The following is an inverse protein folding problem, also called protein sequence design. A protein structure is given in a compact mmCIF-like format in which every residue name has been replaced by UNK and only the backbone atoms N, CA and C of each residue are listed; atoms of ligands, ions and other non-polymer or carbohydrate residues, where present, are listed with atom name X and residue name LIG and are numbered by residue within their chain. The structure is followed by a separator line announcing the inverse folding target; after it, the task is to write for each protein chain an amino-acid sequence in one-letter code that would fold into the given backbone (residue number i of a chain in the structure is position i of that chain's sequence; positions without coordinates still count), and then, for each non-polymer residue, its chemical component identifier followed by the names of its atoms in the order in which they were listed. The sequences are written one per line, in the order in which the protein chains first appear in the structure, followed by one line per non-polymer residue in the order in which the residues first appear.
data_IF_246619441122
#
_entry.id   IF_246619441122
#
_cell.length_a   1.000
_cell.length_b   1.000
_cell.length_c   1.000
_cell.angle_alpha   90.00
_cell.angle_beta   90.00
_cell.angle_gamma   90.00
#
_symmetry.space_group_name_H-M   'P 1'
#
loop_
_entity.id
_entity.type
_entity.pdbx_description
1 polymer ?
#
# COMPACT_ATOMS: atom_id res chain seq x y z
N UNK A 1 -10.62 -28.62 -1.73
CA UNK A 1 -11.69 -28.11 -0.58
C UNK A 1 -11.61 -28.89 0.09
N UNK A 2 -11.50 -28.83 1.28
CA UNK A 2 -12.07 -30.34 2.29
C UNK A 2 -13.42 -30.10 2.32
N UNK A 3 -14.26 -31.02 1.34
CA UNK A 3 -15.52 -31.43 1.85
C UNK A 3 -15.84 -32.02 3.33
N UNK A 4 -15.46 -31.25 4.25
CA UNK A 4 -15.57 -31.35 5.65
C UNK A 4 -17.20 -30.61 5.78
N UNK A 5 -18.55 -31.79 5.71
CA UNK A 5 -19.82 -31.94 6.05
C UNK A 5 -20.15 -30.99 7.25
N UNK A 6 -18.86 -30.13 7.63
CA UNK A 6 -19.18 -28.92 9.42
C UNK A 6 -20.37 -28.28 8.92
N UNK A 7 -21.99 -28.63 9.89
CA UNK A 7 -22.76 -28.02 10.05
C UNK A 7 -22.58 -26.44 10.17
N UNK A 8 -22.79 -25.26 10.21
CA UNK A 8 -22.43 -24.41 10.52
C UNK A 8 -22.90 -24.28 11.80
N UNK A 9 -23.54 -24.67 13.01
CA UNK A 9 -23.69 -25.08 14.22
C UNK A 9 -22.38 -25.99 15.24
N UNK A 10 -21.57 -26.52 14.47
CA UNK A 10 -20.28 -27.01 14.41
C UNK A 10 -19.15 -25.91 14.71
N UNK A 11 -18.80 -25.31 14.03
CA UNK A 11 -17.72 -23.54 13.66
C UNK A 11 -18.22 -23.05 15.16
N UNK A 12 -16.93 -23.16 15.78
CA UNK A 12 -16.95 -22.19 16.59
C UNK A 12 -16.74 -20.81 17.05
N UNK A 13 -17.11 -20.36 17.88
CA UNK A 13 -17.37 -18.69 17.68
C UNK A 13 -15.89 -17.96 17.34
N UNK A 14 -14.73 -18.37 17.92
CA UNK A 14 -13.29 -18.14 17.78
C UNK A 14 -13.11 -18.22 16.22
N UNK A 15 -14.21 -18.82 15.63
CA UNK A 15 -13.65 -19.40 13.55
C UNK A 15 -14.98 -18.69 12.91
N UNK A 16 -15.97 -17.80 14.08
CA UNK A 16 -16.83 -17.89 13.49
C UNK A 16 -17.22 -17.31 11.95
N UNK A 17 -16.12 -16.42 11.71
CA UNK A 17 -16.47 -15.64 10.25
C UNK A 17 -16.10 -16.83 9.57
N UNK A 18 -15.65 -17.92 9.15
CA UNK A 18 -16.09 -19.31 8.85
C UNK A 18 -17.64 -19.69 7.90
N UNK A 19 -18.52 -19.17 9.07
CA UNK A 19 -19.48 -19.20 8.21
C UNK A 19 -19.99 -18.61 7.43
N UNK A 20 -19.28 -17.85 6.79
CA UNK A 20 -19.50 -16.66 5.67
C UNK A 20 -18.92 -17.09 4.29
N UNK A 21 -18.72 -17.74 4.34
CA UNK A 21 -17.92 -18.95 3.30
C UNK A 21 -18.87 -18.56 2.01
N UNK A 22 -20.21 -19.11 2.40
CA UNK A 22 -21.35 -19.32 1.34
C UNK A 22 -22.28 -18.44 1.30
N UNK A 23 -21.96 -17.22 1.68
CA UNK A 23 -22.93 -16.02 2.17
C UNK A 23 -22.51 -14.83 1.38
N UNK A 24 -22.27 -14.77 -0.04
CA UNK A 24 -21.73 -13.89 -0.61
C UNK A 24 -21.76 -12.36 -0.42
N UNK A 25 -22.65 -11.75 -0.32
CA UNK A 25 -24.02 -10.94 0.01
C UNK A 25 -23.29 -10.70 1.53
N UNK A 26 -23.09 -11.21 2.37
CA UNK A 26 -22.43 -10.37 3.70
C UNK A 26 -20.73 -11.06 3.69
N UNK A 27 -20.78 -12.02 3.17
CA UNK A 27 -18.58 -11.45 3.32
C UNK A 27 -18.33 -10.64 2.39
N UNK A 28 -19.61 -9.90 0.89
CA UNK A 28 -19.13 -8.60 0.61
C UNK A 28 -19.18 -7.65 1.42
N UNK A 29 -19.99 -7.34 2.34
CA UNK A 29 -20.16 -6.82 3.86
C UNK A 29 -19.18 -6.29 4.28
N UNK A 30 -18.47 -7.70 5.09
CA UNK A 30 -17.07 -7.61 6.02
C UNK A 30 -16.11 -7.04 5.18
N UNK A 31 -15.69 -7.46 4.13
CA UNK A 31 -14.32 -7.13 3.32
C UNK A 31 -14.88 -5.56 2.69
N UNK A 32 -16.13 -4.49 2.59
CA UNK A 32 -16.17 -3.56 2.47
C UNK A 32 -15.72 -2.87 4.02
N UNK A 33 -16.75 -3.14 4.96
CA UNK A 33 -16.42 -2.81 5.83
C UNK A 33 -14.84 -2.64 7.15
N UNK A 34 -14.18 -3.78 6.51
CA UNK A 34 -12.74 -4.09 6.39
C UNK A 34 -11.94 -2.86 5.75
N UNK A 35 -12.25 -2.84 4.60
CA UNK A 35 -11.75 -1.80 3.69
C UNK A 35 -11.89 -0.46 4.34
N UNK A 36 -13.26 -0.09 4.67
CA UNK A 36 -13.38 1.00 5.39
C UNK A 36 -12.66 1.12 6.59
N UNK A 37 -12.42 0.02 7.61
CA UNK A 37 -11.06 0.47 8.71
C UNK A 37 -9.76 1.14 8.41
N UNK A 38 -9.98 0.43 6.80
CA UNK A 38 -8.27 0.75 6.82
C UNK A 38 -8.33 2.63 5.93
N UNK A 39 -8.99 2.71 5.34
CA UNK A 39 -8.99 4.33 5.07
C UNK A 39 -9.23 5.08 6.11
N UNK A 40 -10.38 4.75 7.32
CA UNK A 40 -10.19 4.94 8.02
C UNK A 40 -8.90 5.24 9.39
N UNK A 41 -8.16 4.71 9.45
CA UNK A 41 -7.08 4.54 9.76
C UNK A 41 -5.94 5.39 8.69
N UNK A 42 -6.08 5.29 7.82
CA UNK A 42 -5.10 6.05 7.26
C UNK A 42 -5.51 7.85 6.93
N UNK A 43 -6.84 7.64 6.91
CA UNK A 43 -7.45 9.65 7.40
C UNK A 43 -6.70 9.42 8.49
N UNK A 44 -7.63 9.02 9.82
CA UNK A 44 -7.26 8.83 11.23
C UNK A 44 -5.86 9.59 11.77
N UNK A 45 -5.05 8.97 11.28
CA UNK A 45 -3.64 9.00 11.71
C UNK A 45 -3.05 9.66 10.88
N UNK A 46 -3.37 10.14 9.92
CA UNK A 46 -2.88 11.37 9.01
C UNK A 46 -2.91 12.81 9.35
N UNK A 47 -4.11 12.56 9.84
CA UNK A 47 -4.95 13.77 10.71
C UNK A 47 -4.08 14.12 11.91
N UNK A 48 -4.16 13.27 12.76
CA UNK A 48 -3.80 12.86 14.08
C UNK A 48 -2.04 13.24 14.23
N UNK A 49 -0.99 13.03 13.25
CA UNK A 49 0.31 13.20 13.02
C UNK A 49 0.25 14.84 12.68
N UNK A 50 -0.73 15.57 12.08
CA UNK A 50 -0.36 16.93 11.74
C UNK A 50 -0.76 17.41 12.49
N UNK A 51 -1.50 17.29 13.34
CA UNK A 51 -1.79 18.29 14.64
C UNK A 51 -0.96 18.02 15.68
N UNK A 52 -0.03 16.89 15.69
CA UNK A 52 1.29 17.00 16.94
C UNK A 52 2.51 17.35 16.04
N UNK A 53 2.70 17.21 14.86
CA UNK A 53 3.37 17.89 13.93
C UNK A 53 4.37 18.89 14.44
N UNK A 54 6.04 19.18 14.59
CA UNK A 54 6.98 20.10 15.29
C UNK A 54 7.77 20.32 13.57
N UNK A 55 7.19 21.27 12.60
CA UNK A 55 7.78 21.99 11.41
C UNK A 55 9.42 22.44 11.81
N UNK A 56 10.04 22.18 13.38
CA UNK A 56 11.06 23.11 13.67
C UNK A 56 11.94 21.59 13.78
N UNK A 57 11.82 20.26 13.96
CA UNK A 57 12.50 19.29 13.72
C UNK A 57 12.00 18.19 13.09
N UNK A 58 12.97 17.69 12.67
CA UNK A 58 13.13 16.75 11.69
C UNK A 58 12.01 15.41 12.06
N UNK A 59 11.08 15.29 10.23
CA UNK A 59 10.33 14.09 10.81
C UNK A 59 10.41 12.68 11.30
N UNK A 60 11.26 12.49 11.49
CA UNK A 60 12.53 10.90 11.75
C UNK A 60 12.28 11.05 13.14
N UNK A 61 12.27 11.92 13.90
CA UNK A 61 12.33 12.39 15.45
C UNK A 61 11.20 12.12 15.98
N UNK A 62 10.13 12.29 15.20
CA UNK A 62 8.64 12.62 16.28
C UNK A 62 7.91 11.68 16.01
N UNK A 63 8.36 10.65 15.62
CA UNK A 63 7.77 8.98 15.61
C UNK A 63 6.41 9.11 14.42
N UNK A 64 6.78 9.41 13.48
CA UNK A 64 5.70 9.98 12.56
C UNK A 64 5.77 8.71 11.36
N UNK A 65 4.45 8.03 10.84
CA UNK A 65 4.89 6.98 9.93
C UNK A 65 4.03 7.11 8.77
N UNK A 66 2.70 7.98 8.81
CA UNK A 66 2.24 8.11 7.36
C UNK A 66 2.39 9.81 6.71
N UNK A 67 3.05 10.80 7.34
CA UNK A 67 3.64 11.77 6.79
C UNK A 67 4.64 12.06 5.89
N UNK A 68 5.66 10.79 6.41
CA UNK A 68 7.02 10.56 5.67
C UNK A 68 6.84 9.77 4.28
N UNK A 69 5.48 9.43 4.39
CA UNK A 69 5.48 8.36 3.11
C UNK A 69 4.69 9.57 2.13
N UNK A 70 3.67 10.60 2.70
CA UNK A 70 3.34 11.45 1.57
C UNK A 70 4.19 12.39 1.22
N UNK A 71 5.06 13.14 2.38
CA UNK A 71 6.38 13.35 2.03
C UNK A 71 7.22 13.23 0.58
N UNK A 72 8.03 11.40 0.35
CA UNK A 72 8.06 11.37 -0.62
C UNK A 72 7.47 10.90 -1.79
N UNK A 73 6.09 11.26 -1.25
CA UNK A 73 5.37 11.53 -3.26
C UNK A 73 5.29 13.45 -3.37
N UNK A 74 5.98 13.65 -2.85
CA UNK A 74 6.53 15.24 -2.89
C UNK A 74 5.39 16.11 -2.53
N UNK A 75 4.61 15.53 -1.61
CA UNK A 75 3.17 16.51 -0.69
C UNK A 75 3.87 17.44 0.60
N UNK A 76 3.98 18.98 -0.39
CA UNK A 76 4.17 19.74 0.91
C UNK A 76 5.62 19.89 1.36
N UNK A 77 6.43 19.05 0.49
CA UNK A 77 8.05 19.30 0.80
C UNK A 77 8.36 20.18 -0.83
N UNK A 78 9.36 21.36 0.28
CA UNK A 78 10.16 21.76 -0.75
C UNK A 78 12.32 21.53 -0.59
N UNK A 79 12.86 22.36 -1.05
CA UNK A 79 14.54 22.41 -1.07
C UNK A 79 14.54 21.72 0.25
N UNK A 80 15.64 21.14 0.16
CA UNK A 80 16.42 20.48 1.59
C UNK A 80 15.35 19.17 2.35
N UNK A 81 14.58 18.46 1.72
CA UNK A 81 13.35 18.23 2.46
C UNK A 81 12.38 18.56 3.53
N UNK A 82 12.80 20.48 3.93
CA UNK A 82 11.55 20.97 4.61
C UNK A 82 10.51 20.81 4.26
N UNK A 83 9.69 20.90 4.94
CA UNK A 83 8.09 20.80 5.33
C UNK A 83 7.44 22.17 4.32
N UNK A 84 7.12 22.75 3.53
CA UNK A 84 7.03 24.35 3.44
C UNK A 84 5.33 24.48 3.53
N UNK A 85 4.34 23.30 3.24
CA UNK A 85 3.26 23.48 3.23
C UNK A 85 2.39 22.30 4.11
N UNK A 86 1.48 22.16 4.85
CA UNK A 86 1.12 20.96 5.73
C UNK A 86 -0.53 20.68 5.08
N UNK A 87 -1.12 21.57 4.36
CA UNK A 87 -1.64 21.40 3.84
C UNK A 87 -2.49 20.35 2.75
N UNK A 88 -1.52 19.84 1.92
CA UNK A 88 -1.80 19.17 1.40
C UNK A 88 -1.89 17.66 1.82
N UNK A 89 -1.41 17.35 3.25
CA UNK A 89 -1.59 16.41 4.10
C UNK A 89 -3.28 16.28 4.78
N UNK A 90 -3.56 17.37 4.82
CA UNK A 90 -4.45 17.88 5.77
C UNK A 90 -5.79 17.31 4.59
N UNK A 91 -5.56 17.61 3.48
CA UNK A 91 -6.61 17.33 2.44
C UNK A 91 -6.66 15.78 2.35
N UNK A 92 -5.34 15.09 2.32
CA UNK A 92 -5.40 13.59 1.81
C UNK A 92 -5.85 13.18 2.91
N UNK A 93 -5.42 13.57 4.51
CA UNK A 93 -6.43 12.91 5.40
C UNK A 93 -7.98 13.13 5.71
N UNK A 94 -8.48 14.06 5.43
CA UNK A 94 -10.16 14.31 5.26
C UNK A 94 -10.44 14.03 3.96
N UNK A 95 -9.87 13.79 2.93
CA UNK A 95 -10.41 13.12 1.78
C UNK A 95 -10.50 11.01 2.10
N UNK A 96 -9.43 10.55 2.90
CA UNK A 96 -9.65 9.52 3.18
C UNK A 96 -10.69 9.38 4.48
N UNK A 97 -10.86 10.07 5.48
CA UNK A 97 -11.58 10.49 6.09
C UNK A 97 -13.43 9.81 5.88
N UNK A 98 -13.41 11.12 5.06
CA UNK A 98 -14.75 10.60 4.67
C UNK A 98 -15.54 9.58 3.77
N UNK A 99 -14.11 9.57 2.86
CA UNK A 99 -14.65 8.10 2.31
C UNK A 99 -14.40 7.16 3.16
N UNK A 100 -13.71 6.91 3.95
CA UNK A 100 -14.27 5.75 4.91
C UNK A 100 -15.53 5.69 5.46
N UNK A 101 -16.28 6.89 5.87
CA UNK A 101 -17.32 6.79 6.05
C UNK A 101 -18.37 6.14 5.36
N UNK A 102 -18.45 6.49 4.10
CA UNK A 102 -19.14 5.80 2.65
C UNK A 102 -18.84 4.15 2.74
N UNK A 103 -17.63 4.32 2.68
CA UNK A 103 -17.31 2.64 2.90
C UNK A 103 -17.93 1.44 3.98
N UNK A 104 -17.48 2.42 4.99
CA UNK A 104 -18.42 2.12 6.38
C UNK A 104 -19.99 1.55 6.11
N UNK A 105 -20.97 2.28 5.60
CA UNK A 105 -22.14 2.84 5.25
C UNK A 105 -22.10 1.37 4.44
N UNK A 106 -21.33 1.30 3.37
CA UNK A 106 -21.71 0.33 2.37
C UNK A 106 -21.68 -1.34 3.23
N UNK A 107 -20.56 -1.35 3.85
CA UNK A 107 -19.75 -2.56 4.19
C UNK A 107 -21.27 -3.05 5.35
N UNK A 108 -21.90 -1.86 6.28
CA UNK A 108 -22.83 -2.26 7.13
C UNK A 108 -23.91 -2.46 6.67
N UNK A 109 -24.12 -1.93 5.41
CA UNK A 109 -25.58 -2.51 4.52
C UNK A 109 -25.60 -3.29 3.72
N UNK A 110 -24.59 -4.09 3.52
CA UNK A 110 -23.85 -5.69 2.93
C UNK A 110 -24.29 -6.37 3.92
N UNK A 111 -23.86 -6.06 5.07
CA UNK A 111 -23.69 -6.99 5.90
C UNK A 111 -25.12 -7.60 7.02
N UNK A 112 -25.66 -6.43 7.03
CA UNK A 112 -26.96 -6.25 8.07
C UNK A 112 -28.34 -6.42 7.42
N UNK A 113 -28.28 -5.56 6.06
CA UNK A 113 -29.47 -5.34 5.17
C UNK A 113 -29.65 -5.73 3.76
N UNK A 114 -28.96 -5.83 3.53
CA UNK A 114 -28.81 -6.55 1.74
C UNK A 114 -29.18 -7.87 1.79
N UNK A 115 -29.21 -8.77 0.92
CA UNK A 115 -29.75 -9.87 1.10
C UNK A 115 -27.98 -11.25 1.58
N UNK A 116 -28.40 -12.19 2.12
CA UNK A 116 -27.28 -13.05 2.21
C UNK A 116 -26.44 -13.34 1.38
N UNK A 117 -26.70 -13.53 0.09
CA UNK A 117 -26.22 -14.29 -1.07
C UNK A 117 -27.03 -13.84 -2.38
N UNK A 118 -25.92 -13.55 -3.25
CA UNK A 118 -26.21 -12.44 -4.50
C UNK A 118 -26.63 -13.24 -6.31
N UNK A 119 -26.63 -14.60 -5.57
CA UNK A 119 -26.45 -15.49 -7.10
C UNK A 119 -27.91 -15.68 -7.45
N UNK A 120 -29.15 -15.55 -6.95
CA UNK A 120 -30.31 -15.23 -6.93
C UNK A 120 -30.69 -14.10 -7.45
N UNK A 121 -30.53 -13.02 -7.32
CA UNK A 121 -30.76 -11.48 -7.65
C UNK A 121 -30.01 -11.04 -8.63
N UNK A 122 -28.83 -11.18 -8.67
CA UNK A 122 -27.75 -10.57 -9.13
C UNK A 122 -26.78 -11.35 -10.19
N UNK A 123 -26.85 -11.70 -11.60
CA UNK A 123 -25.85 -13.02 -12.39
C UNK A 123 -24.58 -12.47 -12.40
N UNK A 124 -24.47 -10.90 -12.39
CA UNK A 124 -23.34 -10.62 -12.34
C UNK A 124 -22.68 -10.29 -11.47
N UNK A 125 -22.79 -10.02 -10.67
CA UNK A 125 -22.45 -10.12 -8.54
C UNK A 125 -21.94 -11.41 -8.17
N UNK A 126 -23.01 -12.13 -8.82
CA UNK A 126 -23.36 -13.51 -7.89
C UNK A 126 -22.24 -14.37 -8.15
N UNK A 127 -21.31 -15.25 -6.98
CA UNK A 127 -20.60 -16.65 -7.61
C UNK A 127 -20.56 -17.77 -6.89
N UNK A 128 -20.13 -18.77 -7.71
CA UNK A 128 -19.41 -19.61 -6.76
C UNK A 128 -18.07 -20.54 -6.54
N UNK A 129 -17.36 -20.54 -5.28
CA UNK A 129 -16.30 -21.22 -5.53
C UNK A 129 -15.35 -21.90 -6.18
N UNK A 130 -16.72 -22.69 -7.17
CA UNK A 130 -16.41 -23.73 -7.93
C UNK A 130 -16.37 -23.37 -9.12
N UNK A 131 -16.93 -22.29 -9.35
CA UNK A 131 -17.06 -21.80 -10.83
C UNK A 131 -15.52 -21.01 -11.02
N UNK A 132 -14.73 -21.79 -11.64
CA UNK A 132 -13.20 -21.70 -12.03
C UNK A 132 -13.50 -19.49 -12.88
N UNK A 133 -13.96 -19.51 -13.85
CA UNK A 133 -14.45 -19.16 -14.92
C UNK A 133 -14.86 -17.22 -13.98
N UNK A 134 -15.70 -17.30 -13.05
CA UNK A 134 -15.94 -16.43 -12.49
C UNK A 134 -14.96 -15.97 -11.32
N UNK A 135 -14.19 -16.91 -10.73
CA UNK A 135 -13.04 -16.70 -10.51
C UNK A 135 -12.14 -15.99 -11.12
N UNK A 136 -11.76 -16.16 -12.01
CA UNK A 136 -10.46 -15.82 -13.26
C UNK A 136 -11.17 -13.94 -13.40
N UNK A 137 -12.97 -13.72 -13.73
CA UNK A 137 -13.72 -12.68 -14.15
C UNK A 137 -12.79 -11.65 -13.10
N UNK A 138 -13.56 -12.22 -11.34
CA UNK A 138 -13.19 -11.69 -10.84
C UNK A 138 -11.96 -10.89 -10.41
N UNK A 139 -10.72 -12.09 -10.31
CA UNK A 139 -9.55 -11.28 -10.61
C UNK A 139 -8.93 -10.27 -11.31
N UNK A 140 -9.41 -10.99 -13.01
CA UNK A 140 -8.92 -9.86 -14.06
C UNK A 140 -9.68 -8.91 -13.74
N UNK A 141 -10.61 -8.52 -12.94
CA UNK A 141 -10.97 -6.92 -12.87
C UNK A 141 -10.30 -6.14 -11.99
N UNK A 142 -9.62 -7.31 -10.36
CA UNK A 142 -8.83 -6.61 -9.13
C UNK A 142 -7.30 -6.54 -10.10
N UNK A 143 -6.69 -7.25 -10.96
CA UNK A 143 -5.42 -6.97 -11.65
C UNK A 143 -5.56 -5.67 -12.21
N UNK A 144 -6.66 -5.68 -13.33
CA UNK A 144 -7.03 -4.03 -14.07
C UNK A 144 -6.68 -2.97 -13.27
N UNK A 145 -7.58 -3.11 -12.08
CA UNK A 145 -7.44 -1.83 -11.34
C UNK A 145 -5.71 -1.44 -10.66
N UNK A 146 -5.66 -2.58 -10.24
CA UNK A 146 -3.97 -2.36 -9.61
C UNK A 146 -3.05 -2.26 -10.65
N UNK A 147 -2.95 -1.87 -11.81
CA UNK A 147 -2.37 -1.60 -13.05
C UNK A 147 -3.17 -0.39 -12.93
N UNK A 148 -3.92 0.07 -13.28
CA UNK A 148 -4.29 1.60 -12.73
C UNK A 148 -3.60 2.89 -12.20
N UNK A 149 -3.78 1.66 -10.67
CA UNK A 149 -2.96 2.42 -9.88
C UNK A 149 -1.72 2.40 -9.55
N UNK A 150 -0.55 1.62 -10.33
CA UNK A 150 0.64 1.33 -10.74
C UNK A 150 0.80 2.80 -11.69
N UNK A 151 -0.03 2.65 -12.78
CA UNK A 151 0.16 3.89 -13.85
C UNK A 151 -0.21 5.02 -13.20
N UNK A 152 -1.04 5.04 -12.41
CA UNK A 152 -1.77 6.72 -11.56
C UNK A 152 -0.10 7.55 -10.58
N UNK A 153 0.81 6.30 -10.25
CA UNK A 153 2.22 6.33 -9.21
C UNK A 153 2.99 6.78 -10.47
N UNK A 154 2.78 6.32 -11.93
CA UNK A 154 3.79 7.00 -12.54
C UNK A 154 3.30 8.40 -12.91
N UNK A 155 2.27 8.69 -13.39
CA UNK A 155 1.52 9.62 -13.62
C UNK A 155 2.03 11.33 -12.28
N UNK A 156 1.84 10.72 -11.31
CA UNK A 156 2.25 11.49 -10.33
C UNK A 156 4.03 11.93 -10.46
N UNK A 157 4.45 10.89 -10.44
CA UNK A 157 6.30 11.50 -10.46
C UNK A 157 6.06 12.14 -12.47
N UNK A 158 5.74 11.71 -13.04
CA UNK A 158 5.76 12.19 -14.72
C UNK A 158 5.26 13.57 -14.74
N UNK A 159 4.31 13.86 -14.39
CA UNK A 159 3.09 14.69 -15.20
C UNK A 159 2.27 15.53 -13.53
N UNK A 160 2.54 15.12 -12.83
CA UNK A 160 1.91 15.65 -10.92
C UNK A 160 2.68 16.22 -10.31
N UNK A 161 3.73 16.81 -11.22
CA UNK A 161 4.97 17.68 -9.47
C UNK A 161 5.90 16.92 -9.13
N UNK A 162 5.78 15.77 -9.92
CA UNK A 162 6.94 14.43 -9.50
C UNK A 162 7.25 13.80 -8.21
N UNK A 163 8.08 13.65 -7.58
CA UNK A 163 8.61 12.81 -6.44
C UNK A 163 9.78 13.27 -5.77
N UNK A 164 9.88 13.29 -4.56
CA UNK A 164 11.25 13.82 -3.72
C UNK A 164 12.57 13.16 -4.50
N UNK A 165 13.48 13.50 -4.81
CA UNK A 165 14.76 13.12 -5.12
C UNK A 165 15.78 13.12 -3.66
N UNK A 166 16.01 12.14 -3.14
CA UNK A 166 17.28 13.10 -1.90
C UNK A 166 18.38 12.87 -2.34
N UNK A 167 18.36 13.01 -3.84
CA UNK A 167 20.12 12.77 -4.20
C UNK A 167 20.17 14.57 -5.02
N UNK A 168 19.07 15.01 -5.37
CA UNK A 168 18.57 16.23 -5.90
C UNK A 168 18.40 17.93 -4.48
N UNK A 169 18.34 16.65 -3.20
CA UNK A 169 17.58 16.66 -2.01
C UNK A 169 15.85 17.85 -2.08
N UNK A 170 15.36 17.45 -3.52
CA UNK A 170 14.31 18.25 -3.69
C UNK A 170 12.94 17.76 -4.61
N UNK A 171 11.79 17.87 -4.89
CA UNK A 171 10.70 17.46 -5.41
C UNK A 171 11.40 17.50 -7.25
N UNK A 172 10.99 16.31 -7.87
CA UNK A 172 11.88 16.16 -9.41
C UNK A 172 11.14 16.14 -10.03
N UNK A 173 10.05 15.99 -11.25
CA UNK A 173 9.43 15.67 -11.94
C UNK A 173 10.44 14.33 -12.84
N UNK A 174 9.84 12.90 -13.15
CA UNK A 174 10.97 11.98 -13.72
C UNK A 174 10.20 12.62 -15.62
N UNK A 175 11.40 12.95 -16.38
CA UNK A 175 11.18 13.08 -17.64
C UNK A 175 11.51 11.62 -18.76
N UNK A 176 12.33 11.33 -18.11
CA UNK A 176 13.33 9.84 -18.89
C UNK A 176 13.24 8.61 -17.87
N UNK A 177 11.50 7.83 -18.02
CA UNK A 177 11.94 6.45 -17.14
C UNK A 177 12.62 5.32 -18.23
N UNK A 178 13.15 4.61 -17.33
CA UNK A 178 14.19 3.47 -17.55
C UNK A 178 12.76 2.92 -18.30
N UNK A 179 12.78 2.19 -19.85
CA UNK A 179 12.32 1.38 -20.42
C UNK A 179 12.56 0.58 -21.19
N UNK A 180 14.32 0.16 -20.89
CA UNK A 180 14.93 -0.99 -21.15
C UNK A 180 14.55 -1.83 -20.45
N UNK A 181 14.17 -3.65 -20.99
CA UNK A 181 13.34 -4.48 -20.12
C UNK A 181 14.42 -5.49 -19.35
N UNK A 182 16.10 -5.50 -19.84
CA UNK A 182 17.79 -6.10 -19.40
C UNK A 182 18.10 -5.40 -18.34
N UNK A 183 17.43 -3.83 -18.37
CA UNK A 183 17.70 -3.61 -16.82
C UNK A 183 16.45 -3.82 -15.65
N UNK A 184 15.23 -3.46 -16.34
CA UNK A 184 13.96 -3.82 -15.06
C UNK A 184 14.49 -4.97 -14.56
N UNK A 185 14.42 -6.33 -15.72
CA UNK A 185 14.44 -7.70 -14.91
C UNK A 185 15.81 -8.02 -14.61
N UNK A 186 16.79 -7.30 -15.04
CA UNK A 186 18.32 -7.12 -14.23
C UNK A 186 17.93 -6.88 -13.16
N UNK A 187 17.05 -6.04 -12.37
CA UNK A 187 17.21 -5.79 -11.02
C UNK A 187 16.59 -7.07 -9.86
N UNK A 188 15.59 -7.89 -10.56
CA UNK A 188 15.11 -8.87 -10.77
C UNK A 188 15.93 -10.03 -10.08
N UNK A 189 16.87 -9.92 -11.61
CA UNK A 189 17.89 -11.44 -11.71
C UNK A 189 19.11 -11.36 -10.48
N UNK A 190 19.28 -9.45 -10.19
CA UNK A 190 20.52 -9.37 -9.69
C UNK A 190 21.93 -8.95 -10.69
N UNK A 191 21.62 -8.94 -11.54
CA UNK A 191 22.51 -8.81 -12.83
C UNK A 191 22.79 -7.21 -12.84
N UNK A 192 22.35 -6.58 -12.26
CA UNK A 192 22.38 -4.91 -12.68
C UNK A 192 23.61 -4.65 -11.57
N UNK A 193 24.46 -3.81 -11.91
CA UNK A 193 25.76 -3.19 -10.70
C UNK A 193 24.77 -1.78 -10.43
N UNK A 194 25.11 -2.13 -8.81
CA UNK A 194 24.78 -0.98 -8.07
C UNK A 194 26.08 -0.10 -8.26
N UNK A 195 26.17 1.33 -8.21
CA UNK A 195 26.94 2.20 -7.99
C UNK A 195 26.49 2.53 -6.86
N UNK A 196 27.55 1.91 -5.74
CA UNK A 196 27.80 2.66 -4.64
C UNK A 196 28.65 3.75 -4.20
N UNK A 197 28.80 4.94 -4.18
CA UNK A 197 29.80 6.18 -3.74
C UNK A 197 30.00 5.75 -2.27
N UNK A 198 31.31 5.46 -2.28
CA UNK A 198 32.22 5.39 -0.54
C UNK A 198 33.26 6.25 -0.43
N UNK A 199 32.82 7.91 -0.24
CA UNK A 199 33.93 8.08 -0.07
C UNK A 199 35.03 8.84 -0.88
N UNK A 200 33.91 9.72 -1.81
CA UNK A 200 34.68 9.70 -3.74
C UNK A 200 34.79 8.72 -4.44
N UNK A 201 34.74 7.54 -4.36
CA UNK A 201 35.21 6.58 -5.13
C UNK A 201 34.10 5.52 -5.19
N UNK A 202 33.74 5.56 -6.53
CA UNK A 202 32.76 4.94 -7.29
C UNK A 202 32.78 3.42 -7.16
N UNK A 203 32.21 2.42 -6.52
CA UNK A 203 32.88 0.94 -6.69
C UNK A 203 31.77 0.19 -7.07
N UNK A 204 31.35 -0.80 -8.10
CA UNK A 204 30.69 -1.58 -8.81
C UNK A 204 30.33 -2.56 -7.99
N UNK A 205 29.26 -2.90 -7.38
CA UNK A 205 29.00 -4.30 -6.59
C UNK A 205 27.79 -4.43 -7.53
N UNK A 206 27.52 -5.81 -7.81
CA UNK A 206 26.60 -6.61 -7.38
C UNK A 206 25.71 -7.36 -6.73
N UNK A 207 24.45 -7.61 -6.57
CA UNK A 207 23.61 -8.19 -5.57
C UNK A 207 24.55 -8.65 -4.48
N UNK A 208 24.93 -10.37 -5.27
CA UNK A 208 25.77 -10.97 -5.02
C UNK A 208 27.02 -10.51 -3.83
N UNK A 209 27.96 -9.92 -4.99
CA UNK A 209 28.91 -9.00 -4.11
C UNK A 209 28.65 -8.51 -2.55
N UNK A 210 27.32 -8.09 -2.36
CA UNK A 210 26.63 -6.81 -1.68
C UNK A 210 26.58 -7.50 -0.31
N UNK A 211 25.29 -8.62 -0.61
CA UNK A 211 25.27 -9.66 0.82
C UNK A 211 26.63 -10.33 1.31
N UNK A 212 27.43 -10.63 0.61
CA UNK A 212 28.40 -11.22 0.93
C UNK A 212 29.40 -10.10 2.32
N UNK A 213 29.35 -8.62 1.92
CA UNK A 213 29.86 -7.35 2.85
C UNK A 213 29.16 -6.86 3.69
N UNK A 214 27.79 -7.03 3.30
CA UNK A 214 27.30 -6.45 4.09
C UNK A 214 26.80 -7.35 5.74
N UNK A 215 27.16 -8.93 5.41
CA UNK A 215 26.88 -9.77 6.75
C UNK A 215 27.64 -9.59 7.39
N UNK A 216 29.53 -9.41 7.23
CA UNK A 216 29.66 -9.26 8.02
C UNK A 216 30.61 -7.88 8.61
N UNK A 217 29.56 -6.99 7.90
CA UNK A 217 29.70 -5.51 8.68
C UNK A 217 28.84 -5.33 10.06
N UNK A 218 27.35 -6.01 9.84
CA UNK A 218 26.14 -6.02 10.14
C UNK A 218 26.67 -6.35 11.79
N UNK A 219 27.39 -7.67 11.70
CA UNK A 219 27.71 -8.39 12.76
C UNK A 219 29.18 -7.70 13.71
N UNK A 220 29.56 -6.19 13.06
CA UNK A 220 30.79 -5.77 13.62
C UNK A 220 30.66 -4.48 14.16
N UNK A 221 29.50 -3.57 13.54
CA UNK A 221 29.05 -2.89 14.24
C UNK A 221 27.57 -2.90 15.49
N UNK A 222 27.35 -4.09 15.85
CA UNK A 222 26.45 -4.41 16.66
C UNK A 222 27.21 -5.29 18.06
N UNK A 223 28.15 -4.95 17.96
CA UNK A 223 29.54 -5.43 19.17
C UNK A 223 29.86 -4.43 19.54
N UNK A 224 29.70 -2.97 18.97
CA UNK A 224 29.82 -1.68 19.93
C UNK A 224 29.03 -1.03 20.38
N UNK A 225 27.84 -1.53 20.52
CA UNK A 225 26.89 -0.87 21.53
C UNK A 225 26.24 -1.80 22.38
N UNK A 226 26.86 -2.02 23.52
CA UNK A 226 26.28 -2.34 24.80
C UNK A 226 27.27 -1.48 25.45
#
# INVERSE_FOLDING_TARGET
MTTTNVQMTDIPWRAGNARLVDLSGKLLGAHVAHAGLIVLWAGAITLFEISNFDTSLPMYEQGLIVLPNLARLGFGIGDGGMVTDTYPFFVIGAVHLISSAVLGAGGIFHSLRGPSTLEQKFSFYGYTWDNAKKMTDILGFHLVLLGVAALAFVAKAMFWGGIYDPLVENVRVITDPTLEPGTIFGYLFGTQEILVSRSGQLRRCNRWSYLDRCYLYCWRYLAHCY
#
